data_IF_053985403128
#
_entry.id   IF_053985403128
#
_cell.length_a   1.000
_cell.length_b   1.000
_cell.length_c   1.000
_cell.angle_alpha   90.00
_cell.angle_beta   90.00
_cell.angle_gamma   90.00
#
_symmetry.space_group_name_H-M   'P 1'
#
loop_
_entity.id
_entity.type
_entity.pdbx_description
1 polymer ?
#
# COMPACT_ATOMS: atom_id res chain seq x y z
N UNK A 1 -13.88 6.10 16.24
CA UNK A 1 -14.29 4.69 15.86
C UNK A 1 -12.90 3.96 15.77
N UNK A 2 -12.52 2.91 16.30
CA UNK A 2 -11.00 2.30 16.21
C UNK A 2 -11.32 1.45 14.89
N UNK A 3 -9.90 1.35 14.40
CA UNK A 3 -9.80 0.47 13.09
C UNK A 3 -10.22 -0.91 13.70
N UNK A 4 -11.09 -2.01 12.45
CA UNK A 4 -10.73 -2.85 12.88
C UNK A 4 -9.23 -3.83 12.86
N UNK A 5 -8.01 -3.30 12.50
CA UNK A 5 -6.83 -3.69 12.18
C UNK A 5 -6.31 -3.27 13.21
N UNK A 6 -6.22 -2.06 13.77
CA UNK A 6 -5.94 -1.40 14.80
C UNK A 6 -6.22 -2.25 15.89
N UNK A 7 -7.36 -2.88 16.28
CA UNK A 7 -7.80 -3.46 17.60
C UNK A 7 -7.15 -5.18 17.37
N UNK A 8 -7.19 -5.50 15.97
CA UNK A 8 -6.35 -6.73 15.84
C UNK A 8 -4.79 -6.55 15.85
N UNK A 9 -4.36 -5.50 15.78
CA UNK A 9 -3.15 -5.59 16.71
C UNK A 9 -2.47 -5.25 17.96
N UNK A 10 -3.87 -4.80 18.61
CA UNK A 10 -3.49 -4.79 20.06
C UNK A 10 -3.80 -5.84 20.61
N UNK A 11 -4.35 -6.58 20.22
CA UNK A 11 -4.93 -8.05 20.57
C UNK A 11 -4.21 -8.84 20.05
N UNK A 12 -2.93 -8.92 19.13
CA UNK A 12 -2.32 -9.95 18.93
C UNK A 12 -0.44 -9.52 19.37
N UNK A 13 -0.77 -8.33 20.34
CA UNK A 13 0.68 -7.87 20.66
C UNK A 13 1.08 -8.89 22.25
N UNK A 14 0.46 -9.64 23.03
CA UNK A 14 0.83 -10.55 23.86
C UNK A 14 0.83 -12.07 23.26
N UNK A 15 0.66 -12.06 22.14
CA UNK A 15 1.00 -13.38 21.10
C UNK A 15 2.54 -13.29 20.82
N UNK A 16 2.43 -11.93 20.13
CA UNK A 16 3.71 -11.82 19.41
C UNK A 16 5.12 -11.79 20.83
N UNK A 17 4.70 -11.04 21.92
CA UNK A 17 5.61 -11.15 23.14
C UNK A 17 6.35 -12.61 23.34
N UNK A 18 5.18 -13.77 23.27
CA UNK A 18 5.43 -15.10 23.46
C UNK A 18 6.04 -15.36 22.65
N UNK A 19 5.95 -15.74 21.74
CA UNK A 19 6.47 -16.23 20.17
C UNK A 19 7.86 -15.63 20.11
N UNK A 20 8.37 -14.69 20.32
CA UNK A 20 9.55 -14.30 19.90
C UNK A 20 10.26 -13.78 20.98
N UNK A 21 9.68 -13.58 22.35
CA UNK A 21 10.58 -13.67 23.49
C UNK A 21 11.00 -12.52 23.41
N UNK A 22 10.13 -11.70 22.99
CA UNK A 22 10.98 -9.96 23.70
C UNK A 22 10.38 -9.30 24.96
N UNK A 23 11.52 -9.00 25.80
CA UNK A 23 11.89 -8.39 27.06
C UNK A 23 11.27 -6.84 27.10
N UNK A 24 11.35 -6.05 25.69
CA UNK A 24 10.19 -4.95 25.79
C UNK A 24 9.64 -5.10 25.02
N UNK A 25 8.58 -4.48 25.49
CA UNK A 25 7.13 -4.34 24.63
C UNK A 25 7.28 -3.04 23.22
N UNK A 26 8.12 -1.93 23.52
CA UNK A 26 8.89 -1.48 22.22
C UNK A 26 9.25 -1.86 21.26
N UNK A 27 9.98 -2.94 21.32
CA UNK A 27 10.14 -3.78 20.41
C UNK A 27 9.80 -4.63 19.69
N UNK A 28 8.51 -4.69 20.37
CA UNK A 28 7.14 -5.77 19.36
C UNK A 28 7.11 -5.11 17.84
N UNK A 29 7.41 -6.15 16.84
CA UNK A 29 7.03 -5.20 15.97
C UNK A 29 5.47 -4.76 15.21
N UNK A 30 5.30 -3.34 14.34
CA UNK A 30 4.84 -2.82 14.36
C UNK A 30 4.40 -1.73 12.82
N UNK A 31 3.43 -1.94 12.04
CA UNK A 31 3.14 -1.28 11.30
C UNK A 31 4.03 0.11 11.24
N UNK A 32 4.72 1.20 10.61
CA UNK A 32 5.06 1.98 10.95
C UNK A 32 4.65 3.05 10.06
N UNK A 33 4.19 2.47 8.75
CA UNK A 33 3.53 3.30 7.76
C UNK A 33 2.99 2.42 6.17
N UNK A 34 2.11 3.00 5.42
CA UNK A 34 2.08 2.60 3.77
C UNK A 34 2.03 3.32 2.90
N UNK A 35 3.33 2.57 2.08
CA UNK A 35 3.49 3.86 0.86
C UNK A 35 2.95 3.40 -0.03
N UNK A 36 1.77 3.77 -0.94
CA UNK A 36 0.76 3.62 -2.17
C UNK A 36 1.69 4.16 -2.77
N UNK A 37 1.98 3.68 -4.52
CA UNK A 37 2.86 4.23 -5.65
C UNK A 37 2.25 3.96 -6.69
N UNK A 38 1.79 5.16 -8.02
CA UNK A 38 1.27 4.58 -9.19
C UNK A 38 2.10 5.36 -10.10
N UNK A 39 2.87 4.33 -11.01
CA UNK A 39 3.59 4.86 -12.22
C UNK A 39 2.57 5.16 -13.42
N UNK A 40 2.92 6.34 -14.51
CA UNK A 40 2.48 6.60 -15.56
C UNK A 40 3.40 6.44 -16.46
N UNK A 41 3.16 6.34 -17.70
CA UNK A 41 4.45 6.03 -19.17
C UNK A 41 4.56 7.29 -19.25
N UNK A 42 5.84 7.82 -19.73
CA UNK A 42 5.54 9.01 -20.49
C UNK A 42 4.92 10.07 -21.45
N UNK A 43 4.68 8.81 -21.77
CA UNK A 43 3.83 8.97 -23.18
C UNK A 43 2.14 9.05 -22.86
N UNK A 44 1.64 8.70 -21.55
CA UNK A 44 0.05 8.86 -20.83
C UNK A 44 0.53 10.25 -20.35
N UNK A 45 1.28 11.24 -20.39
CA UNK A 45 1.23 12.13 -19.14
C UNK A 45 0.33 13.37 -19.38
N UNK A 46 -0.52 13.48 -20.21
CA UNK A 46 -1.31 14.58 -20.14
C UNK A 46 -2.02 14.79 -18.74
N UNK A 47 -2.36 16.25 -18.71
CA UNK A 47 -2.33 16.69 -17.55
C UNK A 47 -3.86 16.44 -16.57
N UNK A 48 -4.89 16.09 -17.83
CA UNK A 48 -6.63 15.46 -17.52
C UNK A 48 -6.15 14.10 -16.84
N UNK A 49 -5.54 13.17 -17.13
CA UNK A 49 -5.03 12.35 -16.75
C UNK A 49 -4.29 12.29 -15.37
N UNK A 50 -3.08 12.92 -15.68
CA UNK A 50 -2.60 12.94 -14.25
C UNK A 50 -3.47 13.81 -13.21
N UNK A 51 -4.22 15.06 -13.18
CA UNK A 51 -5.59 15.25 -12.15
C UNK A 51 -6.21 14.07 -12.13
N UNK A 52 -6.70 13.72 -13.09
CA UNK A 52 -7.90 12.20 -12.51
C UNK A 52 -6.85 11.42 -11.52
N UNK A 53 -5.63 10.96 -11.99
CA UNK A 53 -4.86 10.12 -11.00
C UNK A 53 -4.52 10.71 -9.32
N UNK A 54 -4.38 12.13 -9.49
CA UNK A 54 -4.41 12.39 -8.17
C UNK A 54 -5.42 12.44 -7.40
N UNK A 55 -7.06 12.95 -8.34
CA UNK A 55 -7.70 12.74 -7.49
C UNK A 55 -8.24 11.24 -6.97
N UNK A 56 -8.05 10.69 -7.82
CA UNK A 56 -8.53 9.09 -7.97
C UNK A 56 -7.89 8.33 -6.58
N UNK A 57 -6.13 8.46 -6.21
CA UNK A 57 -5.47 7.87 -5.33
C UNK A 57 -5.88 8.69 -3.64
N UNK A 58 -6.14 10.32 -4.22
CA UNK A 58 -6.70 10.81 -2.85
C UNK A 58 -7.84 10.64 -2.45
N UNK A 59 -8.97 10.09 -2.92
CA UNK A 59 -9.85 9.57 -3.09
C UNK A 59 -9.76 8.10 -2.07
N UNK A 60 -9.15 7.30 -2.80
CA UNK A 60 -8.74 6.22 -2.42
C UNK A 60 -7.84 5.57 -0.73
N UNK A 61 -6.95 7.17 -0.62
CA UNK A 61 -6.15 7.18 0.54
C UNK A 61 -6.64 7.63 1.53
N UNK A 62 -7.45 8.34 1.51
CA UNK A 62 -8.46 10.00 2.17
C UNK A 62 -7.55 11.07 2.19
N UNK A 63 -6.26 10.94 1.40
CA UNK A 63 -5.21 12.20 2.06
C UNK A 63 -4.57 12.55 0.32
N UNK A 64 -4.22 13.66 0.35
CA UNK A 64 -4.13 14.19 -1.14
C UNK A 64 -2.79 13.60 -1.52
N UNK A 65 -2.62 12.88 -2.69
CA UNK A 65 -1.83 12.41 -3.57
C UNK A 65 -0.66 13.77 -3.88
N UNK A 66 0.37 13.42 -3.93
CA UNK A 66 1.68 13.97 -4.01
C UNK A 66 2.45 13.27 -5.82
N UNK A 67 2.28 14.48 -6.42
CA UNK A 67 2.95 13.90 -7.97
C UNK A 67 4.28 13.64 -7.92
N UNK A 68 5.31 12.71 -8.45
CA UNK A 68 6.67 12.24 -8.84
C UNK A 68 7.05 12.58 -9.97
N UNK A 69 7.79 13.32 -9.91
CA UNK A 69 8.75 14.01 -11.04
C UNK A 69 10.27 13.09 -11.58
N UNK A 70 10.30 13.12 -13.03
CA UNK A 70 11.47 12.59 -13.27
C UNK A 70 12.75 13.06 -12.83
N UNK A 71 14.39 12.56 -12.21
CA UNK A 71 14.72 13.02 -11.78
C UNK A 71 15.83 13.61 -13.00
N UNK A 72 16.05 12.96 -14.10
CA UNK A 72 16.55 12.18 -14.57
C UNK A 72 16.17 12.30 -16.33
N UNK A 73 16.76 12.84 -17.15
CA UNK A 73 16.59 12.86 -18.72
C UNK A 73 17.08 11.17 -18.81
N UNK A 74 16.07 10.38 -19.80
CA UNK A 74 16.14 9.42 -20.22
C UNK A 74 15.80 9.17 -21.70
N UNK A 75 16.76 9.06 -22.86
CA UNK A 75 16.04 9.06 -24.08
C UNK A 75 15.34 7.79 -24.35
N UNK A 76 15.83 6.92 -23.87
CA UNK A 76 14.73 5.53 -24.29
C UNK A 76 13.22 5.19 -23.41
N UNK A 77 13.35 6.47 -22.54
CA UNK A 77 11.83 6.05 -22.14
C UNK A 77 11.08 7.61 -22.32
N UNK A 78 11.65 8.30 -23.35
CA UNK A 78 11.60 9.50 -23.67
C UNK A 78 11.20 10.22 -22.43
N UNK A 79 11.77 10.43 -21.06
CA UNK A 79 11.70 11.31 -20.44
C UNK A 79 12.50 12.30 -20.69
N UNK A 80 11.77 13.60 -20.08
CA UNK A 80 12.72 14.75 -19.69
C UNK A 80 12.84 14.72 -17.89
N UNK A 81 13.88 15.91 -17.71
CA UNK A 81 14.04 15.94 -16.53
C UNK A 81 12.19 17.02 -16.11
N UNK A 82 12.26 16.45 -14.57
CA UNK A 82 10.62 17.57 -13.94
C UNK A 82 9.62 16.91 -14.44
N UNK A 83 9.47 16.02 -15.68
CA UNK A 83 8.13 15.81 -16.23
C UNK A 83 7.58 14.37 -15.00
N UNK A 84 6.43 14.78 -15.13
CA UNK A 84 5.07 14.03 -13.81
C UNK A 84 5.77 12.46 -14.53
N UNK A 85 5.76 11.27 -13.59
CA UNK A 85 5.79 10.26 -14.17
C UNK A 85 4.94 9.34 -13.15
N UNK A 86 4.24 9.89 -12.13
CA UNK A 86 3.38 9.47 -11.12
C UNK A 86 2.69 10.09 -10.01
N UNK A 87 2.61 9.06 -9.11
CA UNK A 87 1.60 9.75 -8.30
C UNK A 87 2.00 8.76 -6.53
N UNK A 88 2.29 9.64 -5.66
CA UNK A 88 2.64 9.19 -3.85
C UNK A 88 1.54 9.19 -3.20
N UNK A 89 1.36 8.45 -2.23
CA UNK A 89 0.66 8.69 -0.86
C UNK A 89 1.46 7.90 0.15
N UNK A 90 1.75 8.35 0.80
CA UNK A 90 2.64 7.68 2.53
C UNK A 90 1.14 8.22 3.52
N UNK A 91 0.95 6.76 4.13
CA UNK A 91 -0.44 6.96 5.39
C UNK A 91 0.50 6.50 6.23
N UNK A 92 0.30 7.15 7.48
CA UNK A 92 0.53 6.96 8.70
C UNK A 92 -0.67 6.88 9.57
N UNK A 93 -0.50 6.42 10.90
CA UNK A 93 -1.16 6.51 12.37
C UNK A 93 -2.77 6.21 11.92
N UNK A 94 -3.73 6.64 12.01
CA UNK A 94 -5.10 6.03 11.67
C UNK A 94 -5.37 5.89 10.59
N UNK A 95 -5.25 6.99 9.67
CA UNK A 95 -5.16 7.06 7.96
C UNK A 95 -4.43 5.44 7.40
N UNK A 96 -3.48 5.53 7.73
CA UNK A 96 -2.80 3.73 7.48
C UNK A 96 -4.33 2.92 7.99
N UNK A 97 -4.13 2.65 9.39
CA UNK A 97 -5.32 1.30 9.82
C UNK A 97 -6.71 1.93 8.71
N UNK A 98 -6.92 2.58 9.00
CA UNK A 98 -8.24 2.38 8.08
C UNK A 98 -8.34 2.34 6.95
N UNK A 99 -7.32 2.26 6.14
CA UNK A 99 -6.43 2.34 4.82
C UNK A 99 -6.32 0.60 4.82
N UNK A 100 -5.71 0.06 5.56
CA UNK A 100 -5.23 -1.45 5.66
C UNK A 100 -6.99 -2.20 6.05
N UNK A 101 -7.99 -1.53 6.87
CA UNK A 101 -8.78 -2.42 7.06
C UNK A 101 -9.98 -1.96 5.55
N UNK A 102 -10.14 -1.17 4.84
CA UNK A 102 -10.65 -0.94 3.26
C UNK A 102 -9.74 -2.21 2.67
N UNK A 103 -8.39 -2.29 2.32
CA UNK A 103 -7.71 -2.94 1.65
C UNK A 103 -8.39 -4.44 2.01
N UNK A 104 -8.14 -5.09 3.31
CA UNK A 104 -7.52 -6.60 3.80
C UNK A 104 -9.33 -6.55 3.56
N UNK A 105 -10.32 -6.64 3.67
CA UNK A 105 -11.75 -6.63 4.20
C UNK A 105 -12.80 -6.54 2.78
N UNK A 106 -12.00 -5.50 1.85
CA UNK A 106 -12.82 -5.21 1.25
C UNK A 106 -12.47 -5.48 -0.45
N UNK A 107 -11.19 -4.20 -0.73
CA UNK A 107 -10.54 -4.50 -1.96
C UNK A 107 -9.82 -6.06 -2.40
N UNK A 108 -9.01 -6.28 -1.47
CA UNK A 108 -8.50 -7.79 -1.71
C UNK A 108 -9.23 -8.78 -2.42
N UNK A 109 -10.90 -9.15 -1.60
CA UNK A 109 -11.76 -9.95 -1.95
C UNK A 109 -12.03 -9.49 -3.18
N UNK A 110 -12.13 -8.37 -3.95
CA UNK A 110 -12.69 -7.59 -4.76
C UNK A 110 -11.60 -8.27 -5.97
N UNK A 111 -10.84 -8.58 -6.05
CA UNK A 111 -9.56 -9.00 -6.97
C UNK A 111 -10.48 -10.16 -7.95
N UNK A 112 -10.34 -10.07 -9.08
CA UNK A 112 -10.91 -11.08 -9.79
C UNK A 112 -9.93 -12.25 -9.66
N UNK A 113 -10.17 -13.60 -9.72
CA UNK A 113 -9.36 -14.91 -9.56
C UNK A 113 -8.50 -14.66 -7.87
N UNK A 114 -8.23 -14.09 -6.85
CA UNK A 114 -7.84 -13.66 -6.09
C UNK A 114 -7.30 -15.36 -5.25
N UNK A 115 -6.05 -15.51 -5.41
CA UNK A 115 -5.19 -16.75 -4.87
C UNK A 115 -4.61 -16.49 -3.69
N UNK A 116 -4.68 -15.43 -2.74
CA UNK A 116 -3.83 -14.95 -1.97
C UNK A 116 -2.80 -14.03 -2.56
N UNK A 117 -1.92 -13.24 -1.83
CA UNK A 117 -1.08 -12.84 -1.74
C UNK A 117 0.65 -13.55 -1.24
N UNK A 118 1.29 -13.30 -2.26
CA UNK A 118 3.05 -14.20 -1.91
C UNK A 118 3.60 -13.72 -0.87
N UNK A 119 4.21 -14.65 -0.16
CA UNK A 119 5.12 -14.41 0.56
C UNK A 119 6.62 -13.78 0.30
N UNK A 120 6.70 -13.84 -1.25
CA UNK A 120 8.04 -13.35 -1.61
C UNK A 120 8.06 -11.81 -2.10
N UNK A 121 7.16 -11.45 -1.67
CA UNK A 121 6.99 -9.78 -1.35
C UNK A 121 7.74 -9.08 -0.69
N UNK A 122 8.35 -9.95 0.63
CA UNK A 122 9.42 -9.28 1.61
C UNK A 122 10.79 -8.36 0.75
N UNK A 123 10.81 -7.68 1.01
CA UNK A 123 12.54 -7.37 1.10
C UNK A 123 13.11 -7.72 1.97
N UNK A 124 14.80 -6.69 1.89
CA UNK A 124 15.89 -7.37 2.53
C UNK A 124 15.63 -6.44 3.87
N UNK A 125 14.66 -5.47 3.94
CA UNK A 125 14.19 -4.62 5.29
C UNK A 125 12.85 -5.21 5.87
N UNK A 126 12.38 -6.28 5.53
CA UNK A 126 11.30 -6.64 6.32
C UNK A 126 10.06 -5.91 6.06
N UNK A 127 10.08 -5.12 5.23
CA UNK A 127 8.96 -4.66 4.40
C UNK A 127 8.19 -5.27 3.31
N UNK A 128 6.92 -5.26 3.53
CA UNK A 128 6.19 -6.09 2.32
C UNK A 128 5.69 -5.11 1.25
N UNK A 129 5.54 -5.88 -0.10
CA UNK A 129 5.05 -5.26 -1.24
C UNK A 129 4.30 -5.82 -2.22
N UNK A 130 3.57 -5.37 -2.51
CA UNK A 130 3.03 -6.14 -3.28
C UNK A 130 2.17 -4.87 -4.34
N UNK A 131 1.75 -5.59 -6.14
CA UNK A 131 0.99 -4.88 -6.96
C UNK A 131 -0.36 -5.18 -6.98
N UNK A 132 -1.33 -4.38 -7.05
CA UNK A 132 -2.49 -4.12 -7.54
C UNK A 132 -2.83 -3.91 -9.14
N UNK A 133 -3.38 -4.81 -9.85
CA UNK A 133 -3.76 -4.47 -11.33
C UNK A 133 -4.43 -3.21 -11.71
N UNK A 134 -5.54 -3.12 -10.73
CA UNK A 134 -7.04 -2.58 -11.58
C UNK A 134 -7.12 -1.77 -10.07
N UNK A 135 -7.14 -0.12 -10.02
CA UNK A 135 -7.60 0.51 -9.16
C UNK A 135 -9.56 0.05 -8.90
N UNK A 136 -10.13 -0.19 -9.89
CA UNK A 136 -11.85 -0.31 -9.38
C UNK A 136 -11.95 -1.52 -8.62
N UNK A 137 -11.24 -1.87 -7.96
CA UNK A 137 -11.16 -3.16 -6.99
C UNK A 137 -11.54 -1.75 -5.54
N UNK A 138 -11.34 -0.98 -5.60
CA UNK A 138 -12.13 0.51 -4.36
C UNK A 138 -13.08 0.78 -4.82
N UNK A 139 -13.88 1.30 -3.74
CA UNK A 139 -15.24 1.43 -3.67
C UNK A 139 -15.40 2.56 -3.65
N UNK A 140 -14.53 3.59 -3.40
CA UNK A 140 -14.22 4.99 -3.81
C UNK A 140 -14.07 5.56 -5.27
N UNK A 141 -13.75 4.32 -5.88
CA UNK A 141 -13.60 4.46 -7.52
C UNK A 141 -15.29 4.74 -7.88
N UNK A 142 -15.56 5.70 -8.91
CA UNK A 142 -16.77 5.75 -9.47
C UNK A 142 -16.23 4.91 -10.84
N UNK A 143 -17.31 4.10 -11.19
CA UNK A 143 -17.05 2.84 -12.05
C UNK A 143 -17.27 3.43 -13.12
N UNK A 144 -18.66 4.72 -13.50
CA UNK A 144 -19.27 5.30 -14.53
C UNK A 144 -18.50 6.43 -14.99
N UNK A 145 -17.66 6.56 -14.82
CA UNK A 145 -16.18 7.93 -14.84
C UNK A 145 -14.87 7.65 -14.99
N UNK A 146 -14.68 6.63 -15.07
CA UNK A 146 -13.38 5.94 -15.34
C UNK A 146 -12.71 6.51 -16.89
N UNK A 147 -11.51 7.07 -16.69
CA UNK A 147 -11.12 7.89 -17.98
C UNK A 147 -10.09 6.49 -18.01
N UNK A 148 -9.09 6.14 -17.40
CA UNK A 148 -8.27 5.35 -17.39
C UNK A 148 -7.94 3.88 -15.98
N UNK A 149 -7.99 3.09 -16.30
CA UNK A 149 -7.32 1.64 -15.53
C UNK A 149 -6.03 2.31 -15.22
N UNK A 150 -5.37 1.71 -13.94
CA UNK A 150 -4.26 2.03 -13.32
C UNK A 150 -4.08 0.84 -12.44
N UNK A 151 -2.57 0.67 -12.16
CA UNK A 151 -2.60 -0.44 -11.24
C UNK A 151 -1.36 0.78 -9.96
N UNK A 152 -1.48 0.30 -9.39
CA UNK A 152 -0.30 0.45 -8.22
C UNK A 152 0.13 -0.32 -7.12
N UNK A 153 1.58 0.08 -6.69
CA UNK A 153 2.01 -0.90 -5.74
C UNK A 153 2.19 -0.18 -4.33
N UNK A 154 1.90 -1.45 -3.41
CA UNK A 154 1.23 -0.86 -2.13
C UNK A 154 2.56 -1.83 -1.16
N UNK A 155 3.48 -0.71 -0.49
CA UNK A 155 4.25 -0.86 0.24
C UNK A 155 4.29 -1.04 1.99
N UNK A 156 3.89 -2.30 2.50
CA UNK A 156 3.55 -1.73 4.35
C UNK A 156 4.91 -1.86 4.81
N UNK A 157 5.52 -0.98 5.28
CA UNK A 157 6.73 -0.66 6.21
C UNK A 157 6.27 -1.17 7.40
N UNK A 158 7.64 -2.18 7.92
CA UNK A 158 7.57 -2.73 9.41
C UNK A 158 8.72 -2.31 9.87
N UNK A 159 8.82 -2.62 11.10
CA UNK A 159 10.14 -2.19 12.23
C UNK A 159 10.09 -3.80 12.60
N UNK A 160 9.64 -4.59 11.94
CA UNK A 160 10.24 -5.95 12.34
C UNK A 160 11.78 -6.20 11.69
N UNK A 161 12.64 -6.71 12.90
CA UNK A 161 13.94 -7.51 12.27
C UNK A 161 13.82 -8.31 11.68
N UNK A 162 13.08 -9.67 11.84
CA UNK A 162 12.88 -10.63 10.88
C UNK A 162 11.53 -10.83 10.21
N UNK A 163 11.81 -11.13 8.95
CA UNK A 163 10.91 -11.55 7.79
C UNK A 163 10.07 -12.51 8.71
N UNK A 164 10.32 -13.63 9.58
CA UNK A 164 8.89 -14.29 10.14
C UNK A 164 8.48 -13.58 10.63
N UNK A 165 8.93 -12.47 11.77
CA UNK A 165 8.05 -11.63 12.74
C UNK A 165 7.58 -10.60 11.63
N UNK A 166 7.76 -10.05 10.90
CA UNK A 166 7.21 -9.14 9.91
C UNK A 166 6.09 -9.99 9.27
N UNK A 167 6.10 -11.59 8.53
CA UNK A 167 4.94 -12.62 8.15
C UNK A 167 3.94 -12.76 9.36
N UNK A 168 4.52 -13.37 10.41
CA UNK A 168 3.64 -13.42 11.82
C UNK A 168 2.57 -12.38 12.11
N UNK A 169 3.49 -10.81 11.72
CA UNK A 169 2.30 -9.75 12.65
C UNK A 169 1.24 -9.45 10.70
N UNK A 170 1.81 -9.92 9.70
CA UNK A 170 0.69 -9.38 8.96
C UNK A 170 -0.18 -10.68 8.58
N UNK A 171 0.05 -12.17 9.14
CA UNK A 171 -0.96 -13.00 8.64
C UNK A 171 -2.05 -12.58 9.86
N UNK A 172 -1.85 -11.96 11.41
CA UNK A 172 -2.52 -12.04 12.31
C UNK A 172 -3.17 -10.56 12.51
N UNK A 173 -3.02 -9.53 11.41
CA UNK A 173 -3.62 -8.88 10.88
C UNK A 173 -4.63 -8.88 9.88
N UNK A 174 -4.81 -10.76 8.94
CA UNK A 174 -5.66 -10.68 8.45
C UNK A 174 -5.34 -10.93 7.47
N UNK A 175 -4.24 -10.29 6.92
CA UNK A 175 -3.27 -10.43 5.64
C UNK A 175 -3.45 -11.77 4.53
N UNK A 176 -4.18 -12.18 3.78
CA UNK A 176 -4.30 -13.58 3.04
C UNK A 176 -3.07 -13.90 2.44
N UNK A 177 -2.07 -14.03 3.16
CA UNK A 177 -0.37 -14.51 3.00
C UNK A 177 -0.13 -15.85 2.90
N UNK A 178 0.10 -16.33 2.15
CA UNK A 178 0.32 -17.87 1.71
C UNK A 178 1.97 -18.29 1.76
#
# INVERSE_FOLDING_TARGET
MQSITEKLYKDSIPELKSKFSYKNDMAIPKIKMVSINVGIKAVDSDNKLLAYLLNQVSNISGQKAVLTKSKKAISTFKLRKDLPIGCRVTLRGKKMYQFLDKLVNIALPRIRDFRGLTSKGFNQSNHYSFGIKEHNIFLEVDLDNIVKVFGMNITIVTNATGKEEALFLLKKLNFPIK
#
